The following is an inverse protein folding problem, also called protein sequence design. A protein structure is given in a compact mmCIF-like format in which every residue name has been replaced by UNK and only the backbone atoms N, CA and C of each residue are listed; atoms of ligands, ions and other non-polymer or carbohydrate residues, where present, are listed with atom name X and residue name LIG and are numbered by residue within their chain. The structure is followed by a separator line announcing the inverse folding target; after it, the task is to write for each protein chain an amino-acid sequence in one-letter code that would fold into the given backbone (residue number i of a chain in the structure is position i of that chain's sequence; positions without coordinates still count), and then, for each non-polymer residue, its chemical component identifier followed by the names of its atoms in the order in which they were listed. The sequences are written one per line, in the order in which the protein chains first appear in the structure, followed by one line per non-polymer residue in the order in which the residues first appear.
data_IF_736757780321
#
_entry.id   IF_736757780321
#
_cell.length_a   1.000
_cell.length_b   1.000
_cell.length_c   1.000
_cell.angle_alpha   90.00
_cell.angle_beta   90.00
_cell.angle_gamma   90.00
#
_symmetry.space_group_name_H-M   'P 1'
#
loop_
_entity.id
_entity.type
_entity.pdbx_description
1 polymer ?
#
# COMPACT_ATOMS: atom_id res chain seq x y z
N UNK A 1 -14.17 -20.53 -9.64
CA UNK A 1 -15.17 -20.29 -10.97
C UNK A 1 -14.15 -19.46 -11.43
N UNK A 2 -14.07 -19.68 -12.75
CA UNK A 2 -13.45 -18.36 -14.23
C UNK A 2 -14.11 -17.47 -14.43
N UNK A 3 -14.13 -15.97 -14.81
CA UNK A 3 -15.10 -15.13 -14.97
C UNK A 3 -13.68 -14.07 -15.96
N UNK A 4 -14.40 -13.87 -17.20
CA UNK A 4 -13.28 -13.10 -18.26
C UNK A 4 -14.12 -12.08 -17.96
N UNK A 5 -13.28 -10.72 -18.42
CA UNK A 5 -13.39 -9.52 -18.14
C UNK A 5 -12.69 -8.61 -19.46
N UNK A 6 -13.14 -7.78 -20.68
CA UNK A 6 -13.00 -7.48 -21.49
C UNK A 6 -12.29 -5.56 -20.80
N UNK A 7 -11.20 -5.12 -21.34
CA UNK A 7 -10.78 -3.78 -21.01
C UNK A 7 -10.45 -3.14 -22.13
N UNK A 8 -10.92 -1.53 -21.79
CA UNK A 8 -10.34 -1.15 -23.04
C UNK A 8 -9.49 -0.02 -22.37
N UNK A 9 -7.92 -0.22 -22.79
CA UNK A 9 -6.77 0.71 -22.74
C UNK A 9 -6.60 1.83 -23.41
N UNK A 10 -5.94 3.10 -23.11
CA UNK A 10 -5.29 4.07 -23.90
C UNK A 10 -4.16 3.41 -24.20
N UNK A 11 -3.93 3.79 -25.39
CA UNK A 11 -2.80 3.31 -25.94
C UNK A 11 -1.29 3.67 -24.92
N UNK A 12 -1.17 4.63 -24.64
CA UNK A 12 -0.37 4.72 -23.52
C UNK A 12 -0.62 4.37 -22.36
N UNK A 13 -1.10 3.15 -21.63
CA UNK A 13 -1.56 2.94 -20.59
C UNK A 13 -0.96 1.15 -21.19
N UNK A 14 -1.62 1.03 -22.37
CA UNK A 14 -1.07 -0.90 -23.02
C UNK A 14 0.53 -0.61 -23.22
N UNK A 15 1.02 0.50 -23.87
CA UNK A 15 2.53 0.65 -24.55
C UNK A 15 3.37 0.63 -22.84
N UNK A 16 2.89 1.58 -21.82
CA UNK A 16 4.03 1.18 -20.61
C UNK A 16 3.64 -0.20 -20.12
N UNK A 17 2.88 -0.75 -20.10
CA UNK A 17 2.39 -2.00 -19.24
C UNK A 17 3.52 -2.99 -20.59
N UNK A 18 3.05 -2.91 -21.79
CA UNK A 18 3.83 -4.03 -22.69
C UNK A 18 5.59 -4.03 -21.96
N UNK A 19 5.82 -2.72 -21.99
CA UNK A 19 7.17 -2.29 -21.77
C UNK A 19 7.82 -2.77 -20.41
N UNK A 20 7.01 -2.59 -19.67
CA UNK A 20 7.04 -3.35 -18.44
C UNK A 20 6.95 -4.95 -18.18
N UNK A 21 6.24 -5.47 -18.71
CA UNK A 21 6.04 -6.78 -18.34
C UNK A 21 6.72 -7.65 -19.37
N UNK A 22 7.82 -7.04 -20.12
CA UNK A 22 9.07 -7.59 -21.03
C UNK A 22 9.71 -7.36 -20.14
N UNK A 23 10.28 -6.52 -19.51
CA UNK A 23 11.28 -6.77 -18.44
C UNK A 23 11.16 -7.59 -16.99
N UNK A 24 9.81 -8.01 -17.23
CA UNK A 24 9.67 -9.19 -15.97
C UNK A 24 9.40 -10.61 -16.35
N UNK A 25 9.60 -10.61 -18.15
CA UNK A 25 9.58 -11.62 -19.61
C UNK A 25 8.00 -12.04 -18.99
N UNK A 26 7.02 -11.49 -18.76
CA UNK A 26 5.77 -11.63 -19.00
C UNK A 26 4.90 -11.06 -19.59
N UNK A 27 3.94 -11.92 -20.19
CA UNK A 27 2.86 -10.79 -21.35
C UNK A 27 2.24 -9.67 -20.18
N UNK A 28 1.37 -8.31 -20.90
CA UNK A 28 0.69 -7.35 -20.53
C UNK A 28 -0.46 -8.16 -19.80
N UNK A 29 -1.22 -9.28 -19.96
CA UNK A 29 -2.12 -9.96 -19.55
C UNK A 29 -1.97 -10.57 -18.22
N UNK A 30 -1.40 -11.11 -18.12
CA UNK A 30 -0.45 -11.96 -17.18
C UNK A 30 0.03 -10.76 -15.84
N UNK A 31 0.51 -9.33 -16.27
CA UNK A 31 0.87 -8.54 -15.47
C UNK A 31 -0.47 -7.97 -15.13
N UNK A 32 -1.56 -7.68 -15.68
CA UNK A 32 -2.56 -6.73 -15.66
C UNK A 32 -3.73 -7.91 -14.54
N UNK A 33 -3.47 -9.58 -14.86
CA UNK A 33 -4.08 -9.88 -13.45
C UNK A 33 -3.61 -10.26 -12.25
N UNK A 34 -2.30 -10.34 -12.56
CA UNK A 34 -1.12 -9.85 -11.16
C UNK A 34 -1.34 -9.29 -10.46
N UNK A 35 -1.84 -8.02 -11.16
CA UNK A 35 -1.75 -6.54 -10.51
C UNK A 35 -3.25 -6.26 -10.11
N UNK A 36 -4.49 -6.25 -10.54
CA UNK A 36 -5.86 -7.15 -10.03
C UNK A 36 -6.08 -7.82 -9.31
N UNK A 37 -5.10 -8.78 -9.00
CA UNK A 37 -5.35 -10.24 -7.78
C UNK A 37 -4.64 -8.53 -6.78
N UNK A 38 -3.16 -8.39 -6.75
CA UNK A 38 -2.33 -7.56 -5.84
C UNK A 38 -3.81 -6.89 -5.45
N UNK A 39 -4.32 -5.55 -6.02
CA UNK A 39 -4.73 -4.50 -5.69
C UNK A 39 -6.36 -5.06 -4.68
N UNK A 40 -6.96 -6.10 -5.05
CA UNK A 40 -7.71 -6.39 -4.51
C UNK A 40 -7.52 -6.97 -3.14
N UNK A 41 -6.24 -7.50 -3.44
CA UNK A 41 -5.83 -8.07 -1.60
C UNK A 41 -5.33 -7.29 -1.17
N UNK A 42 -5.01 -5.97 -0.98
CA UNK A 42 -4.44 -4.71 -0.39
C UNK A 42 -6.05 -4.04 0.19
N UNK A 43 -6.84 -4.12 -1.09
CA UNK A 43 -8.02 -3.66 -0.42
C UNK A 43 -8.90 -4.36 0.54
N UNK A 44 -8.42 -5.62 0.57
CA UNK A 44 -9.28 -7.17 1.23
C UNK A 44 -8.80 -6.96 2.94
N UNK A 45 -7.26 -7.08 2.52
CA UNK A 45 -6.32 -6.74 3.89
C UNK A 45 -6.09 -5.54 3.99
N UNK A 46 -6.19 -4.83 4.77
CA UNK A 46 -6.02 -3.49 5.32
C UNK A 46 -4.56 -3.96 6.54
N UNK A 47 -3.39 -4.09 6.15
CA UNK A 47 -2.15 -4.95 7.17
C UNK A 47 -2.89 -3.93 8.50
N UNK A 48 -2.49 -2.49 8.05
CA UNK A 48 -2.33 -1.38 9.50
C UNK A 48 -3.89 -1.70 10.27
N UNK A 49 -4.53 -2.54 10.13
CA UNK A 49 -5.90 -2.45 10.34
C UNK A 49 -5.49 -3.66 11.72
N UNK A 50 -4.76 -4.35 11.21
CA UNK A 50 -4.73 -5.47 12.43
C UNK A 50 -3.67 -4.88 13.64
N UNK A 51 -2.98 -3.56 13.44
CA UNK A 51 -2.13 -2.63 14.62
C UNK A 51 -3.53 -1.56 15.56
N UNK A 52 -4.46 -1.89 14.78
CA UNK A 52 -5.40 -1.00 15.29
C UNK A 52 -5.93 -1.28 16.67
N UNK A 53 -5.19 -0.83 17.86
CA UNK A 53 -6.00 -1.37 19.05
C UNK A 53 -4.76 -2.36 19.84
N UNK A 54 -3.66 -2.40 19.03
CA UNK A 54 -3.05 -3.28 19.92
C UNK A 54 -1.76 -2.50 20.51
N UNK A 55 -1.94 -1.02 20.60
CA UNK A 55 -0.53 -0.32 21.18
C UNK A 55 -1.93 0.61 22.61
N UNK A 56 -1.83 -0.23 23.65
CA UNK A 56 -2.35 0.49 24.92
C UNK A 56 -1.07 1.61 25.30
N UNK A 57 -1.60 2.49 25.74
CA UNK A 57 -0.61 3.41 26.78
C UNK A 57 -1.91 4.41 27.02
N UNK A 58 -1.23 5.28 27.93
CA UNK A 58 -2.14 6.05 29.01
C UNK A 58 -2.27 7.03 28.39
N UNK A 59 -1.37 7.58 27.23
CA UNK A 59 -1.06 8.77 26.06
C UNK A 59 -2.28 8.72 25.03
N UNK A 60 -3.41 9.15 25.32
CA UNK A 60 -4.29 8.94 24.29
C UNK A 60 -4.17 10.01 22.81
N UNK A 61 -3.59 11.34 23.08
CA UNK A 61 -3.32 12.62 22.22
C UNK A 61 -1.85 12.70 21.57
N UNK A 62 -1.02 11.32 21.21
CA UNK A 62 -0.26 11.50 20.35
C UNK A 62 -0.13 11.26 19.33
N UNK A 63 -1.26 11.03 18.32
CA UNK A 63 -1.71 11.77 16.88
C UNK A 63 -1.16 13.11 17.15
N UNK A 64 -1.82 13.82 17.92
CA UNK A 64 -2.25 15.45 17.89
C UNK A 64 -0.97 16.26 18.34
N UNK A 65 0.07 15.35 19.41
CA UNK A 65 1.05 16.26 19.92
C UNK A 65 1.85 15.62 20.12
N UNK A 66 2.79 14.67 18.37
CA UNK A 66 3.55 13.99 18.91
C UNK A 66 5.01 14.63 18.86
N UNK A 67 4.81 16.03 17.86
CA UNK A 67 6.04 17.13 18.37
C UNK A 67 6.00 17.30 19.72
N UNK A 68 5.24 17.96 20.63
CA UNK A 68 5.26 18.01 21.56
C UNK A 68 6.30 16.70 22.40
N UNK A 69 5.84 15.70 22.20
CA UNK A 69 6.30 14.21 23.03
C UNK A 69 7.93 13.73 22.52
N UNK A 70 7.80 14.50 21.37
CA UNK A 70 9.25 14.00 20.48
C UNK A 70 10.40 14.84 21.16
N UNK A 71 9.84 16.25 20.92
CA UNK A 71 10.88 17.53 21.61
C UNK A 71 10.93 17.13 23.27
N UNK A 72 9.89 16.66 24.33
CA UNK A 72 10.26 16.47 24.91
C UNK A 72 11.40 15.19 25.74
N UNK A 73 11.07 14.28 24.85
CA UNK A 73 12.31 13.23 24.87
C UNK A 73 13.49 13.46 24.63
N UNK A 74 13.84 13.90 23.04
CA UNK A 74 14.68 14.87 22.57
C UNK A 74 15.70 15.92 23.80
N UNK A 75 15.61 16.79 24.65
CA UNK A 75 15.58 17.25 26.12
C UNK A 75 16.00 16.40 27.00
N UNK A 76 15.09 15.40 27.61
CA UNK A 76 15.50 14.46 28.21
C UNK A 76 17.12 13.43 28.09
N UNK A 77 17.23 13.49 26.76
CA UNK A 77 18.64 12.23 26.05
C UNK A 77 19.42 13.28 26.24
N UNK A 78 19.27 14.39 26.09
CA UNK A 78 20.94 15.62 25.58
C UNK A 78 20.86 16.31 27.50
N UNK A 79 20.15 15.87 28.58
CA UNK A 79 20.21 15.82 29.82
C UNK A 79 21.50 15.11 30.57
#
# INVERSE_FOLDING_TARGET
MTKTVTLELTDTVYKLLSETSAQSGQTPEQMILEWVEERIQQTIQDPLLQLAGIIEAEVTDVAERHDDYIGQALKKDNG
#
